data_IF_879906239643
#
_entry.id   IF_879906239643
#
_cell.length_a   1.000
_cell.length_b   1.000
_cell.length_c   1.000
_cell.angle_alpha   90.00
_cell.angle_beta   90.00
_cell.angle_gamma   90.00
#
_symmetry.space_group_name_H-M   'P 1'
#
loop_
_entity.id
_entity.type
_entity.pdbx_description
1 polymer ?
#
# COMPACT_ATOMS: atom_id res chain seq x y z
N UNK A 1 -0.42 -27.91 9.86
CA UNK A 1 -0.29 -27.86 8.67
C UNK A 1 -0.02 -28.96 7.68
N UNK A 2 -1.59 -29.63 6.66
CA UNK A 2 -1.16 -30.79 6.18
C UNK A 2 -0.43 -30.40 4.95
N UNK A 3 0.43 -30.71 4.05
CA UNK A 3 0.54 -30.67 2.79
C UNK A 3 -0.25 -31.54 1.96
N UNK A 4 -0.83 -31.30 1.09
CA UNK A 4 -1.99 -31.88 -0.02
C UNK A 4 -1.32 -32.51 -0.81
N UNK A 5 -0.01 -32.37 -1.33
CA UNK A 5 1.07 -32.97 -2.43
C UNK A 5 1.84 -34.27 -1.69
N UNK A 6 2.14 -34.55 -0.31
CA UNK A 6 2.82 -35.26 0.05
C UNK A 6 2.43 -35.77 1.15
N UNK A 7 1.24 -34.82 2.08
CA UNK A 7 0.93 -35.53 3.41
C UNK A 7 1.73 -35.20 4.56
N UNK A 8 2.67 -34.52 4.13
CA UNK A 8 3.66 -34.26 5.55
C UNK A 8 3.26 -33.10 6.38
N UNK A 9 2.84 -33.24 7.65
CA UNK A 9 2.80 -31.97 8.94
C UNK A 9 3.85 -31.77 9.29
N UNK A 10 3.28 -29.73 8.41
CA UNK A 10 4.07 -28.61 8.75
C UNK A 10 3.59 -27.66 9.66
N UNK A 11 4.77 -27.07 9.71
CA UNK A 11 4.39 -25.73 11.35
C UNK A 11 3.43 -24.76 10.58
N UNK A 12 2.46 -24.40 11.25
CA UNK A 12 1.22 -23.36 10.47
C UNK A 12 1.80 -21.86 9.99
N UNK A 13 3.12 -21.65 10.40
CA UNK A 13 3.82 -20.44 10.29
C UNK A 13 4.96 -20.64 8.70
N UNK A 14 4.74 -21.87 8.40
CA UNK A 14 5.58 -22.54 6.77
C UNK A 14 4.91 -22.18 5.63
N UNK A 15 5.65 -21.51 5.04
CA UNK A 15 5.22 -20.91 3.31
C UNK A 15 5.10 -22.14 2.70
N UNK A 16 6.42 -23.35 2.43
CA UNK A 16 6.14 -23.93 1.93
C UNK A 16 6.84 -25.18 2.88
N UNK A 17 6.49 -26.57 2.32
CA UNK A 17 6.43 -28.06 2.58
C UNK A 17 8.13 -27.95 2.89
N UNK A 18 8.40 -28.53 4.17
CA UNK A 18 9.99 -29.60 4.58
C UNK A 18 10.67 -30.34 3.99
N UNK A 19 9.30 -31.28 3.18
CA UNK A 19 9.88 -32.65 2.83
C UNK A 19 9.55 -32.48 0.81
N UNK A 20 8.67 -31.38 0.56
CA UNK A 20 8.11 -31.60 -1.24
C UNK A 20 8.77 -30.32 -1.33
N UNK A 21 8.92 -29.09 -0.66
CA UNK A 21 9.02 -27.82 -1.48
C UNK A 21 7.45 -27.34 -2.06
N UNK A 22 6.71 -28.22 -2.09
CA UNK A 22 5.51 -27.52 -2.53
C UNK A 22 4.94 -26.43 -1.47
N UNK A 23 4.41 -25.13 -2.20
CA UNK A 23 3.63 -23.81 -1.67
C UNK A 23 2.99 -24.73 -0.72
N UNK A 24 2.47 -23.99 0.46
CA UNK A 24 1.38 -24.40 1.74
C UNK A 24 0.29 -22.99 1.32
N UNK A 25 -0.69 -23.00 1.62
CA UNK A 25 -1.05 -22.39 0.75
C UNK A 25 -1.90 -21.63 2.57
N UNK A 26 -1.28 -20.48 2.49
CA UNK A 26 -1.05 -19.54 4.18
C UNK A 26 -1.56 -18.29 3.02
N UNK A 27 -2.36 -17.29 3.45
CA UNK A 27 -2.54 -16.10 2.87
C UNK A 27 -2.22 -14.79 3.97
N UNK A 28 -0.86 -13.93 4.04
CA UNK A 28 -0.32 -13.12 4.85
C UNK A 28 -1.71 -11.88 4.63
N UNK A 29 -2.59 -11.69 5.37
CA UNK A 29 -2.74 -10.01 5.55
C UNK A 29 -1.96 -9.27 5.49
N UNK A 30 -2.04 -7.97 5.00
CA UNK A 30 -1.42 -6.72 5.21
C UNK A 30 -1.43 -6.44 6.58
N UNK A 31 -1.88 -6.97 7.75
CA UNK A 31 -2.35 -6.23 9.25
C UNK A 31 -1.09 -7.36 9.64
N UNK A 32 -0.68 -8.63 8.82
CA UNK A 32 0.70 -9.17 9.64
C UNK A 32 0.16 -10.51 9.52
N UNK A 33 -1.51 -10.79 10.15
CA UNK A 33 -1.99 -12.25 10.40
C UNK A 33 -2.03 -12.75 9.36
N UNK A 34 -1.67 -14.48 9.51
CA UNK A 34 -1.29 -15.52 8.97
C UNK A 34 -2.57 -16.08 8.63
N UNK A 35 -3.74 -16.20 7.94
CA UNK A 35 -4.77 -16.90 7.67
C UNK A 35 -4.67 -18.33 6.89
N UNK A 36 -5.39 -19.27 7.00
CA UNK A 36 -5.82 -20.22 6.21
C UNK A 36 -6.15 -19.87 5.08
N UNK A 37 -5.87 -21.05 3.71
CA UNK A 37 -6.37 -20.86 2.76
C UNK A 37 -7.78 -20.18 2.73
N UNK A 38 -8.78 -21.02 3.03
CA UNK A 38 -10.39 -21.18 3.16
C UNK A 38 -11.00 -20.21 4.16
N UNK A 39 -9.74 -19.18 4.30
CA UNK A 39 -10.38 -18.20 4.79
C UNK A 39 -10.96 -16.83 4.18
N UNK A 40 -12.52 -16.51 4.73
CA UNK A 40 -12.88 -15.72 3.88
C UNK A 40 -12.41 -13.92 4.53
N UNK A 41 -12.38 -14.16 5.78
CA UNK A 41 -11.45 -12.76 6.42
C UNK A 41 -10.44 -12.83 7.07
N UNK A 42 -9.97 -11.88 7.30
CA UNK A 42 -8.70 -12.05 7.95
C UNK A 42 -9.11 -12.08 9.78
N UNK A 43 -8.94 -13.24 10.19
CA UNK A 43 -8.74 -13.29 11.77
C UNK A 43 -8.28 -12.36 13.11
N UNK A 44 -7.21 -11.77 12.46
CA UNK A 44 -6.66 -10.15 13.07
C UNK A 44 -7.29 -9.19 12.89
N UNK A 45 -7.97 -8.40 11.96
CA UNK A 45 -8.57 -7.57 12.09
C UNK A 45 -10.03 -7.32 11.48
N UNK A 46 -10.57 -8.87 11.11
CA UNK A 46 -11.92 -8.37 10.36
C UNK A 46 -12.24 -8.34 9.13
N UNK A 47 -11.08 -7.62 8.23
CA UNK A 47 -11.19 -7.09 6.94
C UNK A 47 -11.07 -8.18 6.02
N UNK A 48 -11.95 -8.20 5.07
CA UNK A 48 -11.82 -9.27 3.60
C UNK A 48 -10.63 -9.76 3.27
N UNK A 49 -9.76 -11.09 3.25
CA UNK A 49 -8.53 -11.53 2.56
C UNK A 49 -9.07 -11.57 0.94
N UNK A 50 -8.75 -10.67 0.38
CA UNK A 50 -8.78 -10.52 -1.25
C UNK A 50 -8.47 -12.19 -1.92
N UNK A 51 -9.58 -12.43 -2.64
CA UNK A 51 -9.33 -14.35 -3.21
C UNK A 51 -8.62 -14.07 -5.02
N UNK A 52 -8.02 -14.17 -4.81
CA UNK A 52 -6.85 -14.39 -5.99
C UNK A 52 -7.79 -14.85 -7.64
N UNK A 53 -9.34 -15.45 -6.90
CA UNK A 53 -10.29 -16.11 -7.79
C UNK A 53 -11.05 -14.93 -8.19
N UNK A 54 -10.93 -13.55 -7.29
CA UNK A 54 -12.31 -12.34 -8.20
C UNK A 54 -10.68 -11.27 -8.61
N UNK A 55 -9.68 -11.81 -9.20
CA UNK A 55 -9.05 -10.75 -10.06
C UNK A 55 -9.89 -11.02 -11.32
N UNK A 56 -11.02 -10.29 -11.54
CA UNK A 56 -11.87 -9.97 -12.76
C UNK A 56 -10.59 -8.86 -13.14
N UNK A 57 -9.69 -9.37 -14.56
CA UNK A 57 -9.05 -8.67 -14.87
C UNK A 57 -9.36 -7.05 -14.81
N UNK A 58 -10.51 -7.10 -15.11
CA UNK A 58 -11.36 -5.49 -14.36
C UNK A 58 -11.25 -4.70 -13.56
N UNK A 59 -11.04 -5.19 -12.33
CA UNK A 59 -10.94 -4.57 -11.22
C UNK A 59 -9.58 -4.03 -10.29
N UNK A 60 -8.75 -4.21 -10.93
CA UNK A 60 -7.55 -3.69 -10.14
C UNK A 60 -7.29 -2.54 -11.62
N UNK A 61 -8.04 -1.17 -11.05
CA UNK A 61 -7.49 -0.03 -10.97
C UNK A 61 -6.54 0.50 -9.93
N UNK A 62 -5.67 0.12 -9.58
CA UNK A 62 -4.01 0.44 -9.41
C UNK A 62 -3.94 1.91 -10.81
N UNK A 63 -4.61 2.99 -10.99
CA UNK A 63 -4.01 3.75 -11.63
C UNK A 63 -4.74 3.60 -13.01
N UNK A 64 -5.66 4.46 -13.39
CA UNK A 64 -5.79 5.11 -14.53
C UNK A 64 -4.53 4.96 -15.16
N UNK A 65 -4.07 4.90 -16.79
CA UNK A 65 -2.85 5.18 -17.06
C UNK A 65 -2.74 6.41 -17.13
N UNK A 66 -2.15 6.91 -16.51
CA UNK A 66 -1.99 9.15 -16.54
C UNK A 66 -1.59 8.85 -17.44
N UNK A 67 -2.12 9.85 -18.80
CA UNK A 67 -1.44 10.26 -19.96
C UNK A 67 -0.54 11.13 -19.92
N UNK A 68 0.15 11.48 -20.51
CA UNK A 68 0.92 12.65 -20.37
C UNK A 68 0.27 14.20 -20.26
N UNK A 69 -0.96 13.99 -21.14
CA UNK A 69 -2.01 15.13 -21.34
C UNK A 69 -2.21 15.37 -19.45
N UNK A 70 -2.97 14.25 -19.17
CA UNK A 70 -3.26 14.16 -17.36
C UNK A 70 -1.57 14.53 -16.67
N UNK A 71 -0.58 14.06 -16.55
CA UNK A 71 0.73 14.74 -15.63
C UNK A 71 0.73 16.26 -16.21
N UNK A 72 0.11 16.86 -17.30
CA UNK A 72 0.55 17.88 -17.43
C UNK A 72 -0.61 19.07 -16.80
N UNK A 73 -2.19 18.23 -16.85
CA UNK A 73 -2.89 19.10 -16.24
C UNK A 73 -2.43 19.46 -14.62
N UNK A 74 -2.75 17.76 -13.92
CA UNK A 74 -2.05 18.16 -12.84
C UNK A 74 -1.05 19.05 -12.20
N UNK A 75 0.15 18.94 -13.27
CA UNK A 75 1.21 19.99 -12.91
C UNK A 75 0.73 21.55 -13.18
N UNK A 76 0.03 22.18 -14.20
CA UNK A 76 -0.94 23.68 -13.92
C UNK A 76 -1.87 23.84 -13.32
N UNK A 77 -2.60 22.89 -12.46
CA UNK A 77 -3.07 23.27 -11.38
C UNK A 77 -2.67 23.47 -10.15
N UNK A 78 -1.52 23.21 -10.46
CA UNK A 78 -0.65 24.23 -9.08
C UNK A 78 -0.25 25.23 -9.50
N UNK A 79 -0.41 26.01 -10.80
CA UNK A 79 -0.36 27.10 -10.93
C UNK A 79 -1.28 28.11 -10.96
N UNK A 80 -2.52 27.64 -10.33
CA UNK A 80 -3.53 28.25 -9.89
C UNK A 80 -4.00 28.50 -8.84
N UNK A 81 -3.24 27.71 -7.68
CA UNK A 81 -3.65 28.75 -6.43
C UNK A 81 -2.52 29.49 -6.06
N UNK A 82 -2.73 30.81 -6.02
CA UNK A 82 -1.74 31.68 -5.49
C UNK A 82 -0.77 31.63 -4.61
N UNK A 83 0.41 30.89 -5.05
CA UNK A 83 1.11 31.32 -3.95
C UNK A 83 1.81 32.66 -4.22
N UNK A 84 1.09 33.63 -3.07
CA UNK A 84 1.97 34.78 -3.61
C UNK A 84 3.14 34.63 -3.30
N UNK A 85 4.43 34.87 -4.82
CA UNK A 85 5.44 35.34 -4.48
C UNK A 85 5.79 36.07 -3.20
N UNK A 86 6.27 35.72 -2.30
CA UNK A 86 6.44 36.57 -1.06
C UNK A 86 7.44 37.50 -1.14
N UNK A 87 7.60 38.47 -1.31
CA UNK A 87 8.94 39.70 -1.23
C UNK A 87 9.94 39.34 -0.39
N UNK A 88 10.95 39.16 -0.51
CA UNK A 88 11.73 39.16 0.47
C UNK A 88 11.37 39.93 1.11
N UNK A 89 11.53 39.83 2.56
CA UNK A 89 11.77 40.88 3.68
C UNK A 89 13.01 41.73 3.65
N UNK A 90 12.98 43.00 3.14
CA UNK A 90 13.97 44.10 3.74
C UNK A 90 14.45 43.62 4.70
N UNK A 91 15.79 44.14 5.04
CA UNK A 91 16.70 44.35 5.91
C UNK A 91 15.99 44.82 7.26
N UNK A 92 15.71 45.90 7.22
CA UNK A 92 15.07 46.61 7.99
C UNK A 92 13.45 45.94 8.49
N UNK A 93 12.70 45.12 7.86
CA UNK A 93 11.89 44.63 8.39
C UNK A 93 12.64 43.13 9.45
N UNK A 94 13.45 42.87 9.21
CA UNK A 94 14.03 41.45 9.77
C UNK A 94 14.63 42.43 11.33
N UNK A 95 15.26 43.53 11.15
CA UNK A 95 15.51 44.25 12.45
C UNK A 95 14.68 44.76 13.04
N UNK A 96 13.56 44.46 12.93
CA UNK A 96 12.01 45.39 13.73
C UNK A 96 11.85 43.90 14.52
N UNK A 97 11.70 42.32 14.06
CA UNK A 97 11.37 41.55 14.75
C UNK A 97 11.97 41.54 15.71
N UNK A 98 13.57 41.28 15.85
CA UNK A 98 14.47 40.64 16.80
C UNK A 98 15.06 42.19 17.62
N UNK A 99 13.87 43.31 17.92
CA UNK A 99 14.11 44.49 18.07
C UNK A 99 13.94 44.31 20.09
N UNK A 100 13.22 43.33 20.26
CA UNK A 100 12.63 43.27 21.31
C UNK A 100 12.96 41.73 22.65
N UNK A 101 13.96 41.56 22.50
CA UNK A 101 15.07 40.66 23.26
C UNK A 101 15.70 41.03 23.93
#
# INVERSE_FOLDING_TARGET
>A
MICTACHTENSEHRLFCTQCGKKLTSKRHQCGFINADNDLYCGGCGIPLMSEENLDEEAIVWGEKITENDLNEILNEENMSSVQKSTPLSQVEIDLLFKNQ
#
